data_IF_233940300262
#
_entry.id   IF_233940300262
#
_cell.length_a   1.000
_cell.length_b   1.000
_cell.length_c   1.000
_cell.angle_alpha   90.00
_cell.angle_beta   90.00
_cell.angle_gamma   90.00
#
_symmetry.space_group_name_H-M   'P 1'
#
loop_
_entity.id
_entity.type
_entity.pdbx_description
1 polymer ?
#
# COMPACT_ATOMS: atom_id res chain seq x y z
N UNK A 1 -8.34 -12.10 11.34
CA UNK A 1 -7.66 -11.86 9.70
C UNK A 1 -7.42 -10.70 9.41
N UNK A 2 -6.57 -10.16 9.51
CA UNK A 2 -5.68 -8.83 9.67
C UNK A 2 -5.97 -8.14 8.07
N UNK A 3 -7.02 -7.20 8.21
CA UNK A 3 -7.21 -6.61 7.32
C UNK A 3 -5.81 -6.32 5.78
N UNK A 4 -5.60 -6.60 4.84
CA UNK A 4 -4.60 -6.04 3.93
C UNK A 4 -4.65 -4.34 4.16
N UNK A 5 -5.94 -3.94 3.86
CA UNK A 5 -5.72 -2.32 4.08
C UNK A 5 -5.15 -1.51 5.15
N UNK A 6 -5.43 -2.57 6.66
CA UNK A 6 -4.38 -2.35 7.91
C UNK A 6 -3.10 -2.44 7.40
N UNK A 7 -2.74 -3.60 7.15
CA UNK A 7 -1.46 -3.21 6.82
C UNK A 7 -0.88 -2.56 5.85
N UNK A 8 -1.26 -2.08 4.63
CA UNK A 8 -1.01 -1.11 4.03
C UNK A 8 -0.75 0.26 4.36
N UNK A 9 -1.90 0.57 5.32
CA UNK A 9 -2.10 1.92 6.32
C UNK A 9 -0.93 2.16 6.71
N UNK A 10 -0.75 0.56 7.62
CA UNK A 10 0.77 0.98 8.70
C UNK A 10 1.61 1.12 7.94
N UNK A 11 2.07 0.37 6.99
CA UNK A 11 3.33 1.38 5.82
C UNK A 11 3.44 2.38 5.55
N UNK A 12 2.14 2.99 5.32
CA UNK A 12 2.46 4.18 4.94
C UNK A 12 2.41 4.74 6.21
N UNK A 13 2.13 4.44 7.57
CA UNK A 13 1.86 5.89 8.68
C UNK A 13 3.65 4.97 9.19
N UNK A 14 3.68 3.90 9.64
CA UNK A 14 4.47 3.32 10.53
C UNK A 14 6.01 3.39 9.90
N UNK A 15 6.34 3.32 8.53
CA UNK A 15 6.96 3.14 7.96
C UNK A 15 7.63 4.32 7.28
N UNK A 16 6.41 5.18 6.53
CA UNK A 16 6.47 6.08 5.92
C UNK A 16 6.24 7.22 6.43
N UNK A 17 5.73 7.07 7.88
CA UNK A 17 5.33 8.34 8.49
C UNK A 17 4.63 9.20 7.68
N UNK A 18 3.68 9.03 7.42
CA UNK A 18 2.65 9.69 6.56
C UNK A 18 1.37 9.62 7.78
N UNK A 19 0.82 10.75 7.71
CA UNK A 19 -0.04 11.16 8.85
C UNK A 19 -1.28 10.42 8.38
N UNK A 20 -2.22 9.74 9.54
CA UNK A 20 -3.13 9.02 9.52
C UNK A 20 -4.13 9.50 8.92
N UNK A 21 -4.98 10.83 8.96
CA UNK A 21 -5.46 11.77 8.67
C UNK A 21 -5.58 11.53 7.17
N UNK A 22 -4.47 11.99 6.48
CA UNK A 22 -4.35 11.80 5.47
C UNK A 22 -4.70 10.00 4.62
N UNK A 23 -4.26 9.48 5.34
CA UNK A 23 -3.92 8.42 4.83
C UNK A 23 -5.61 7.43 5.06
N UNK A 24 -6.53 7.35 3.94
CA UNK A 24 -7.83 6.55 3.95
C UNK A 24 -8.11 5.22 2.87
N UNK A 25 -9.57 5.01 2.86
CA UNK A 25 -9.29 3.66 2.05
C UNK A 25 -9.65 4.39 0.44
N UNK A 26 -10.22 5.33 0.32
CA UNK A 26 -10.44 6.56 -1.11
C UNK A 26 -9.28 6.83 -1.51
N UNK A 27 -8.16 6.91 -0.61
CA UNK A 27 -7.04 7.79 -1.24
C UNK A 27 -6.39 6.88 -1.62
N UNK A 28 -5.32 7.42 -2.67
CA UNK A 28 -4.71 6.74 -3.66
C UNK A 28 -3.18 7.84 -3.43
N UNK A 29 -2.05 6.45 -3.41
CA UNK A 29 -0.73 6.70 -2.99
C UNK A 29 -0.45 8.32 -4.11
N UNK A 30 -0.85 8.82 -5.22
CA UNK A 30 -0.54 9.52 -5.47
C UNK A 30 -1.15 10.73 -5.13
N UNK A 31 -2.19 10.46 -4.29
CA UNK A 31 -3.21 11.75 -3.52
C UNK A 31 -2.02 11.90 -2.39
N UNK A 32 -1.77 11.39 -2.01
CA UNK A 32 -0.57 11.72 -0.54
C UNK A 32 0.78 12.26 -1.02
N UNK A 33 0.91 12.51 -2.49
CA UNK A 33 1.90 13.55 -2.45
C UNK A 33 3.48 12.88 -2.71
N UNK A 34 3.13 11.62 -2.73
CA UNK A 34 4.39 10.80 -2.45
C UNK A 34 5.19 11.12 -3.26
N UNK A 35 6.88 11.08 -2.66
CA UNK A 35 8.48 10.90 -3.79
C UNK A 35 7.94 9.84 -4.42
N UNK A 36 9.04 9.97 -5.58
CA UNK A 36 9.69 8.69 -6.26
C UNK A 36 9.86 7.33 -5.40
N UNK A 37 10.80 8.03 -4.52
CA UNK A 37 11.60 6.86 -3.38
C UNK A 37 10.99 6.19 -2.53
N UNK A 38 9.89 7.20 -1.92
CA UNK A 38 8.75 6.36 -1.28
C UNK A 38 7.73 5.77 -1.39
N UNK A 39 7.59 5.96 -3.36
CA UNK A 39 6.85 5.00 -3.75
C UNK A 39 7.53 3.60 -4.24
N UNK A 40 8.77 3.58 -4.19
CA UNK A 40 9.25 2.76 -4.63
C UNK A 40 9.57 1.65 -3.04
N UNK A 41 9.92 2.98 -2.22
CA UNK A 41 9.97 2.15 -0.57
C UNK A 41 9.20 1.91 -0.02
N UNK A 42 7.83 1.81 -0.66
CA UNK A 42 6.65 1.63 -0.41
C UNK A 42 6.16 0.13 -0.80
N UNK A 43 6.68 -0.04 -2.32
CA UNK A 43 6.67 -1.10 -3.25
C UNK A 43 7.44 -2.33 -2.34
N UNK A 44 9.08 -1.82 -1.71
CA UNK A 44 9.40 -2.79 -1.34
C UNK A 44 8.45 -3.30 -0.25
N UNK A 45 8.71 -2.24 1.04
CA UNK A 45 8.00 -3.08 2.42
C UNK A 45 6.76 -3.65 2.24
N UNK A 46 5.61 -3.26 1.32
CA UNK A 46 4.59 -4.06 1.00
C UNK A 46 5.04 -5.70 0.23
N UNK A 47 5.86 -5.60 -0.74
CA UNK A 47 6.30 -6.78 -1.31
C UNK A 47 7.14 -7.92 -0.17
N UNK A 48 7.40 -7.46 0.66
CA UNK A 48 8.50 -7.94 1.78
C UNK A 48 7.01 -8.52 3.20
N UNK A 49 6.18 -7.86 3.11
CA UNK A 49 4.92 -7.77 4.07
C UNK A 49 3.89 -9.18 3.90
N UNK A 50 3.74 -8.81 2.29
CA UNK A 50 2.92 -9.44 1.46
C UNK A 50 3.54 -10.91 1.04
N UNK A 51 4.88 -11.23 1.02
CA UNK A 51 5.38 -12.21 0.26
C UNK A 51 5.30 -12.13 -1.36
N UNK A 52 5.06 -10.80 -2.17
CA UNK A 52 4.58 -10.78 -3.14
C UNK A 52 5.68 -9.81 -4.25
N UNK A 53 5.53 -9.89 -5.32
CA UNK A 53 6.66 -9.50 -6.46
C UNK A 53 6.16 -7.94 -6.36
N UNK A 54 7.63 -7.14 -6.31
CA UNK A 54 7.00 -5.36 -6.87
C UNK A 54 6.24 -4.87 -7.75
N UNK A 55 6.50 -5.73 -8.84
CA UNK A 55 5.74 -5.55 -9.88
C UNK A 55 4.56 -5.77 -10.14
N UNK A 56 4.24 -6.99 -9.19
CA UNK A 56 2.97 -6.91 -8.97
C UNK A 56 2.01 -6.00 -8.46
N UNK A 57 2.66 -5.45 -7.28
CA UNK A 57 2.17 -3.72 -6.14
C UNK A 57 2.10 -3.03 -7.14
N UNK A 58 2.97 -2.95 -8.55
CA UNK A 58 2.87 -1.40 -9.56
C UNK A 58 1.75 -1.08 -9.67
N UNK A 59 1.03 -1.92 -10.16
CA UNK A 59 -0.83 -1.71 -10.69
C UNK A 59 -1.44 -1.10 -9.43
N UNK A 60 -0.88 -1.68 -8.09
CA UNK A 60 -1.77 -0.88 -6.61
C UNK A 60 -1.48 0.17 -6.82
N UNK A 61 -0.73 0.58 -6.83
CA UNK A 61 -0.16 2.19 -6.91
C UNK A 61 -1.15 3.08 -7.58
N UNK A 62 -1.78 2.79 -8.55
CA UNK A 62 -2.76 3.64 -9.30
C UNK A 62 -4.07 3.33 -8.81
N UNK A 63 -4.22 2.69 -8.09
CA UNK A 63 -6.13 2.21 -7.79
C UNK A 63 -6.01 3.13 -5.65
N UNK A 64 -7.00 3.34 -5.31
CA UNK A 64 -7.42 3.55 -4.03
C UNK A 64 -7.13 2.27 -2.85
N UNK A 65 -6.06 2.72 -1.94
CA UNK A 65 -5.42 1.93 -0.92
C UNK A 65 -6.87 0.57 -0.59
N UNK A 66 -8.21 0.94 -1.06
CA UNK A 66 -9.31 0.16 -0.16
C UNK A 66 -8.92 -1.36 -1.60
N UNK A 67 -9.28 -1.07 -2.65
CA UNK A 67 -8.63 -1.48 -4.11
C UNK A 67 -7.94 -2.19 -4.44
N UNK A 68 -6.45 -1.67 -3.84
CA UNK A 68 -5.30 -2.13 -3.81
C UNK A 68 -4.93 -3.18 -2.85
N UNK A 69 -5.98 -3.27 -1.59
CA UNK A 69 -5.64 -4.21 -0.50
C UNK A 69 -6.47 -5.07 -0.81
N UNK A 70 -7.72 -5.11 -1.36
CA UNK A 70 -8.94 -6.31 -2.11
C UNK A 70 -7.87 -7.39 -3.48
N UNK A 71 -7.06 -6.14 -4.38
CA UNK A 71 -6.37 -6.88 -5.01
C UNK A 71 -4.87 -7.63 -4.58
N UNK A 72 -4.60 -6.93 -2.99
CA UNK A 72 -3.70 -7.84 -2.64
C UNK A 72 -3.59 -8.88 -1.93
N UNK A 73 -4.90 -8.87 -1.33
CA UNK A 73 -5.94 -10.34 -0.82
C UNK A 73 -5.89 -10.86 -1.82
N UNK A 74 -6.69 -10.89 -3.00
CA UNK A 74 -6.77 -11.90 -4.12
C UNK A 74 -5.13 -12.50 -4.26
N UNK A 75 -4.44 -11.26 -4.88
CA UNK A 75 -3.10 -12.02 -5.15
C UNK A 75 -2.11 -13.11 -4.18
N UNK A 76 -2.63 -12.87 -2.65
CA UNK A 76 -1.92 -13.28 -1.92
C UNK A 76 -2.76 -14.36 -1.11
N UNK A 77 -3.84 -14.40 -1.11
CA UNK A 77 -4.80 -15.58 -1.01
C UNK A 77 -5.24 -15.77 -0.18
N UNK A 78 -5.33 -14.33 1.21
CA UNK A 78 -5.53 -13.89 2.09
C UNK A 78 -6.88 -13.07 2.31
#
# INVERSE_FOLDING_TARGET
MIDPLDRLVAILTDRLEIPEDLVGPDTTLQDLDLDSLALEEFVVLAGEEFDTEADSLADLLTLPLSEAADRLATLTGV
#
